data_IF_112644637975
#
_entry.id   IF_112644637975
#
_cell.length_a   1.000
_cell.length_b   1.000
_cell.length_c   1.000
_cell.angle_alpha   90.00
_cell.angle_beta   90.00
_cell.angle_gamma   90.00
#
_symmetry.space_group_name_H-M   'P 1'
#
loop_
_entity.id
_entity.type
_entity.pdbx_description
1 polymer ?
#
# COMPACT_ATOMS: atom_id res chain seq x y z
N UNK A 1 10.57 36.42 -28.97
CA UNK A 1 9.94 35.48 -29.49
C UNK A 1 9.99 34.32 -28.48
N UNK A 2 11.22 33.87 -28.04
CA UNK A 2 10.94 32.89 -26.76
C UNK A 2 10.27 33.15 -25.40
N UNK A 3 9.97 34.43 -25.43
CA UNK A 3 9.51 34.64 -24.02
C UNK A 3 8.22 33.64 -23.81
N UNK A 4 7.32 33.92 -24.75
CA UNK A 4 5.92 33.36 -24.38
C UNK A 4 6.07 31.96 -23.82
N UNK A 5 6.53 31.39 -24.58
CA UNK A 5 6.66 29.69 -24.56
C UNK A 5 6.91 29.13 -22.80
N UNK A 6 7.65 29.74 -22.43
CA UNK A 6 8.29 29.53 -21.08
C UNK A 6 6.92 29.82 -19.74
N UNK A 7 6.35 31.01 -20.25
CA UNK A 7 5.52 31.17 -18.99
C UNK A 7 4.16 30.55 -18.83
N UNK A 8 3.80 29.85 -20.38
CA UNK A 8 2.42 28.80 -20.33
C UNK A 8 3.08 27.09 -19.78
N UNK A 9 4.60 26.87 -19.57
CA UNK A 9 4.82 26.07 -19.70
C UNK A 9 4.45 25.97 -17.71
N UNK A 10 5.04 27.17 -17.14
CA UNK A 10 4.95 26.71 -15.75
C UNK A 10 3.18 26.80 -15.07
N UNK A 11 2.68 27.75 -15.76
CA UNK A 11 0.95 27.42 -15.73
C UNK A 11 0.70 26.01 -15.54
N UNK A 12 0.95 25.25 -16.71
CA UNK A 12 0.43 24.08 -17.02
C UNK A 12 1.17 22.87 -15.74
N UNK A 13 1.97 23.30 -15.56
CA UNK A 13 2.68 22.47 -14.46
C UNK A 13 2.08 22.69 -12.98
N UNK A 14 1.68 23.68 -12.39
CA UNK A 14 0.92 24.26 -11.63
C UNK A 14 -0.31 23.25 -11.58
N UNK A 15 -0.95 23.74 -12.45
CA UNK A 15 -2.57 23.50 -12.83
C UNK A 15 -2.58 21.83 -12.63
N UNK A 16 -1.64 21.01 -13.36
CA UNK A 16 -1.63 19.58 -13.28
C UNK A 16 -1.20 19.49 -11.66
N UNK A 17 -0.67 19.53 -11.01
CA UNK A 17 -0.42 19.39 -9.71
C UNK A 17 -1.59 19.65 -8.69
N UNK A 18 -2.07 20.24 -8.61
CA UNK A 18 -3.41 20.70 -8.26
C UNK A 18 -4.51 19.79 -8.94
N UNK A 19 -5.05 19.43 -10.20
CA UNK A 19 -5.38 18.36 -10.56
C UNK A 19 -5.71 16.99 -10.01
N UNK A 20 -4.06 16.69 -9.29
CA UNK A 20 -3.75 15.57 -9.04
C UNK A 20 -4.19 15.37 -7.10
N UNK A 21 -4.06 16.33 -6.70
CA UNK A 21 -4.74 16.01 -5.14
C UNK A 21 -5.84 16.36 -5.25
N UNK A 22 -7.34 16.16 -6.23
CA UNK A 22 -8.35 16.07 -6.23
C UNK A 22 -8.74 15.12 -6.94
N UNK A 23 -8.02 14.05 -7.67
CA UNK A 23 -8.64 13.08 -8.30
C UNK A 23 -7.66 11.96 -7.71
N UNK A 24 -8.57 10.66 -7.76
CA UNK A 24 -8.04 9.23 -7.53
C UNK A 24 -6.93 8.83 -8.32
N UNK A 25 -6.11 8.26 -8.38
CA UNK A 25 -4.45 8.12 -9.13
C UNK A 25 -4.58 6.85 -9.72
N UNK A 26 -4.81 6.81 -11.21
CA UNK A 26 -4.69 5.46 -11.39
C UNK A 26 -3.49 5.12 -11.36
N UNK A 27 -3.73 3.47 -11.33
CA UNK A 27 -2.81 2.43 -10.70
C UNK A 27 -1.16 2.85 -11.91
N UNK A 28 -1.27 3.03 -12.94
CA UNK A 28 0.23 3.06 -13.75
C UNK A 28 0.65 4.91 -13.05
N UNK A 29 0.11 5.70 -12.33
CA UNK A 29 -0.20 6.38 -12.25
C UNK A 29 0.90 6.40 -10.31
N UNK A 30 0.50 5.58 -9.94
CA UNK A 30 0.49 5.14 -8.52
C UNK A 30 2.06 4.84 -8.21
N UNK A 31 2.05 3.57 -9.37
CA UNK A 31 3.36 2.88 -9.44
C UNK A 31 4.67 3.92 -9.48
N UNK A 32 4.45 4.87 -10.71
CA UNK A 32 5.23 5.82 -10.95
C UNK A 32 5.49 6.76 -9.69
N UNK A 33 4.68 7.14 -8.80
CA UNK A 33 5.03 7.74 -7.55
C UNK A 33 5.48 7.11 -6.68
N UNK A 34 5.21 5.77 -6.50
CA UNK A 34 6.34 4.81 -5.47
C UNK A 34 7.30 5.00 -6.10
N UNK A 35 8.20 4.46 -7.06
CA UNK A 35 8.96 4.89 -7.43
C UNK A 35 10.20 6.32 -7.26
N UNK A 36 8.93 7.19 -7.13
CA UNK A 36 9.50 8.95 -7.00
C UNK A 36 9.71 8.50 -5.72
N UNK A 37 8.81 8.53 -4.56
CA UNK A 37 9.05 7.80 -2.84
C UNK A 37 10.95 7.54 -2.87
N UNK A 38 10.61 6.15 -3.72
CA UNK A 38 12.22 5.82 -2.91
C UNK A 38 12.98 6.29 -3.62
N UNK A 39 13.09 6.97 -4.60
CA UNK A 39 14.25 7.85 -5.63
C UNK A 39 14.67 9.08 -4.43
N UNK A 40 13.21 10.10 -3.72
CA UNK A 40 13.52 11.15 -3.64
C UNK A 40 13.99 10.20 -1.71
N UNK A 41 13.79 9.43 -1.20
CA UNK A 41 14.64 9.22 0.13
C UNK A 41 15.79 8.89 -0.24
N UNK A 42 16.08 8.66 -0.90
CA UNK A 42 17.82 8.47 -1.36
C UNK A 42 18.71 7.98 -0.31
N UNK A 43 18.18 7.22 0.76
CA UNK A 43 18.62 6.52 1.85
C UNK A 43 18.38 5.17 2.09
N UNK A 44 18.93 4.45 3.40
CA UNK A 44 18.22 2.85 3.51
C UNK A 44 16.70 2.79 3.60
N UNK A 45 15.61 4.05 3.70
CA UNK A 45 14.34 3.94 3.61
C UNK A 45 14.40 3.71 2.60
N UNK A 46 14.47 4.16 1.45
CA UNK A 46 14.40 4.19 0.01
C UNK A 46 14.86 3.08 -0.62
N UNK A 47 15.45 2.31 -0.15
CA UNK A 47 15.92 0.77 -0.29
C UNK A 47 15.13 -0.48 0.99
N UNK A 48 14.75 0.06 1.64
CA UNK A 48 13.96 -0.93 2.61
C UNK A 48 12.48 -0.60 1.94
N UNK A 49 11.90 0.50 1.60
CA UNK A 49 10.65 0.46 0.85
C UNK A 49 10.92 -0.36 -0.38
N UNK A 50 11.73 -0.26 -1.18
CA UNK A 50 11.54 -1.07 -2.27
C UNK A 50 11.96 -2.66 -2.06
N UNK A 51 12.27 -2.84 -1.25
CA UNK A 51 12.69 -4.19 -1.14
C UNK A 51 11.13 -4.81 -0.78
N UNK A 52 10.58 -4.08 0.07
CA UNK A 52 8.91 -4.69 0.72
C UNK A 52 7.74 -4.52 -0.32
N UNK A 53 8.18 -3.47 -1.37
CA UNK A 53 7.43 -3.30 -2.77
C UNK A 53 7.78 -4.80 -3.49
N UNK A 54 8.92 -5.27 -3.73
CA UNK A 54 9.02 -6.30 -4.73
C UNK A 54 8.53 -7.93 -3.87
N UNK A 55 8.86 -7.28 -2.68
CA UNK A 55 8.28 -8.55 -1.82
C UNK A 55 6.63 -8.95 -1.87
N UNK A 56 6.00 -8.06 -1.83
CA UNK A 56 5.00 -7.84 -2.07
C UNK A 56 4.37 -8.39 -3.59
N UNK A 57 4.66 -7.74 -4.64
CA UNK A 57 4.81 -8.50 -5.72
C UNK A 57 4.93 -9.72 -6.13
N UNK A 58 6.32 -10.19 -5.38
CA UNK A 58 6.30 -11.59 -5.88
C UNK A 58 5.44 -12.20 -4.57
N UNK A 59 4.69 -11.93 -3.76
CA UNK A 59 3.83 -13.00 -2.58
C UNK A 59 2.55 -12.91 -3.32
N UNK A 60 2.52 -12.04 -4.49
CA UNK A 60 0.75 -12.00 -5.37
C UNK A 60 1.06 -11.08 -6.39
N UNK A 61 1.25 -11.46 -7.54
CA UNK A 61 1.45 -10.33 -8.93
C UNK A 61 0.03 -9.77 -9.01
N UNK A 62 -1.08 -10.03 -8.74
CA UNK A 62 -2.13 -9.47 -8.77
C UNK A 62 -2.65 -8.60 -8.14
N UNK A 63 -1.85 -8.26 -6.50
CA UNK A 63 -1.78 -7.06 -6.08
C UNK A 63 -1.63 -5.81 -6.68
N UNK A 64 -2.29 -4.54 -6.53
CA UNK A 64 -1.97 -3.75 -7.03
C UNK A 64 -2.13 -2.48 -6.18
N UNK A 65 -0.69 -1.58 -6.75
CA UNK A 65 -0.26 -0.53 -6.20
C UNK A 65 -1.06 0.59 -6.36
N UNK A 66 -2.03 1.74 -5.33
CA UNK A 66 -2.17 2.78 -5.34
C UNK A 66 -1.69 4.00 -4.60
N UNK A 67 -1.87 5.35 -4.57
CA UNK A 67 -1.68 6.19 -4.09
C UNK A 67 -2.74 6.86 -3.08
N UNK A 68 -2.45 6.83 -1.77
CA UNK A 68 -3.96 7.69 -1.10
C UNK A 68 -3.21 8.59 0.03
N UNK A 69 -4.09 9.45 0.65
CA UNK A 69 -4.19 10.38 1.76
C UNK A 69 -3.04 11.10 1.39
N UNK A 70 -2.79 11.70 0.33
CA UNK A 70 -1.83 12.24 0.15
C UNK A 70 -0.38 12.29 0.23
N UNK A 71 -0.61 10.80 -0.32
CA UNK A 71 1.32 10.40 -0.62
C UNK A 71 1.60 8.73 0.34
N UNK A 72 0.61 8.43 0.54
CA UNK A 72 0.91 6.75 0.96
C UNK A 72 0.84 5.63 -0.14
N UNK A 73 2.07 5.14 -0.10
CA UNK A 73 1.82 3.87 -0.90
C UNK A 73 0.72 3.27 -0.17
N UNK A 74 -0.29 2.47 -1.57
CA UNK A 74 -0.83 1.20 -0.52
C UNK A 74 -1.04 0.36 -1.90
N UNK A 75 -1.10 -1.50 -1.09
CA UNK A 75 -1.47 -2.47 -2.18
C UNK A 75 -2.60 -3.29 -1.59
N UNK A 76 -3.35 -3.08 -2.60
CA UNK A 76 -4.72 -3.74 -2.12
C UNK A 76 -4.74 -5.33 -3.20
N UNK A 77 -6.13 -6.26 -3.03
CA UNK A 77 -6.48 -6.92 -3.59
C UNK A 77 -7.60 -7.81 -2.90
N UNK A 78 -8.23 -7.44 -3.51
CA UNK A 78 -10.18 -7.82 -2.60
C UNK A 78 -10.01 -6.48 -1.53
N UNK A 79 -9.50 -5.90 -1.40
CA UNK A 79 -9.40 -5.00 -0.20
C UNK A 79 -8.04 -4.49 0.01
N UNK A 80 -7.48 -3.80 0.83
CA UNK A 80 -6.44 -2.48 1.32
C UNK A 80 -5.82 -3.97 2.29
N UNK A 81 -4.56 -4.14 1.66
CA UNK A 81 -3.72 -5.49 2.06
C UNK A 81 -3.16 -4.66 3.17
N UNK A 82 -1.95 -3.68 2.92
CA UNK A 82 -1.18 -3.31 3.47
C UNK A 82 -1.01 -1.57 3.21
N UNK A 83 -0.12 -0.61 3.98
CA UNK A 83 0.65 0.24 3.22
C UNK A 83 2.05 0.64 3.59
N UNK A 84 2.60 1.18 3.00
CA UNK A 84 4.02 1.57 3.26
C UNK A 84 3.96 3.38 3.51
N UNK A 85 4.50 3.39 4.65
CA UNK A 85 4.91 4.50 5.38
C UNK A 85 6.27 4.81 5.53
N UNK A 86 6.89 5.95 5.79
CA UNK A 86 8.59 6.12 5.70
C UNK A 86 8.41 7.42 7.16
N UNK A 87 8.83 7.31 7.77
CA UNK A 87 9.52 8.07 8.70
C UNK A 87 10.73 8.02 9.11
N UNK A 88 10.94 9.10 10.24
CA UNK A 88 12.90 9.44 9.94
C UNK A 88 13.73 8.08 10.24
N UNK A 89 13.19 7.55 11.18
CA UNK A 89 13.92 6.58 11.89
C UNK A 89 13.44 4.90 11.11
N UNK A 90 11.83 4.95 10.79
CA UNK A 90 11.57 3.70 10.84
C UNK A 90 10.45 3.59 8.98
N UNK A 91 10.62 3.06 8.53
CA UNK A 91 9.74 2.28 7.49
C UNK A 91 8.66 1.15 7.64
N UNK A 92 7.27 1.70 7.61
CA UNK A 92 6.50 0.95 8.30
C UNK A 92 5.16 0.50 7.64
N UNK A 93 5.12 -0.50 7.63
CA UNK A 93 4.13 -1.56 7.03
C UNK A 93 2.91 -1.88 7.80
N UNK A 94 2.12 -1.02 7.49
CA UNK A 94 0.66 -1.08 8.19
C UNK A 94 -0.29 -2.18 7.50
N UNK A 95 -0.74 -3.19 8.65
CA UNK A 95 -1.63 -4.39 7.76
C UNK A 95 -2.63 -4.22 8.04
N UNK A 96 -4.18 -3.79 7.23
CA UNK A 96 -5.40 -3.00 7.05
C UNK A 96 -6.10 -3.85 8.22
N UNK A 97 -6.21 -5.82 8.27
CA UNK A 97 -6.82 -6.36 8.88
C UNK A 97 -5.83 -7.24 9.74
N UNK A 98 -4.61 -6.77 10.42
CA UNK A 98 -2.89 -7.46 10.80
C UNK A 98 -3.94 -8.20 12.29
N UNK A 99 -5.05 -7.93 12.79
CA UNK A 99 -4.93 -8.56 14.01
C UNK A 99 -5.88 -9.83 13.53
N UNK A 100 -6.40 -9.73 12.75
CA UNK A 100 -7.05 -11.16 12.36
C UNK A 100 -6.54 -11.93 11.47
N UNK A 101 -4.91 -11.68 11.44
CA UNK A 101 -3.82 -12.29 10.78
C UNK A 101 -3.04 -13.45 11.99
N UNK A 102 -2.73 -14.58 11.77
CA UNK A 102 -1.72 -15.50 12.29
C UNK A 102 -0.71 -15.36 11.95
N UNK A 103 0.30 -14.91 12.91
CA UNK A 103 1.77 -14.46 12.52
C UNK A 103 2.60 -15.48 13.26
N UNK A 104 2.77 -16.50 13.05
CA UNK A 104 3.16 -17.65 13.03
C UNK A 104 5.27 -16.88 13.31
N UNK A 105 5.81 -15.94 12.76
CA UNK A 105 7.19 -15.69 13.40
C UNK A 105 7.11 -14.35 13.71
N UNK A 106 6.06 -13.99 14.20
CA UNK A 106 6.20 -12.65 14.78
C UNK A 106 6.50 -11.46 14.44
N UNK A 107 6.07 -11.56 13.37
CA UNK A 107 6.90 -9.84 12.43
C UNK A 107 6.11 -8.95 12.97
N UNK A 108 4.65 -9.10 13.25
CA UNK A 108 4.27 -7.62 13.74
C UNK A 108 5.36 -7.26 15.23
N UNK A 109 5.65 -5.75 14.66
CA UNK A 109 6.14 -5.69 16.39
C UNK A 109 5.61 -3.61 16.74
N UNK A 110 4.78 -3.66 16.19
CA UNK A 110 4.10 -2.09 16.15
C UNK A 110 2.66 -2.33 16.17
N UNK A 111 1.78 -1.26 16.41
CA UNK A 111 0.42 -1.37 17.09
C UNK A 111 -0.11 -2.43 17.61
N UNK A 112 -0.12 -3.30 18.47
CA UNK A 112 0.18 -4.98 18.91
C UNK A 112 -1.02 -4.46 19.42
N UNK A 113 -1.60 -3.32 19.90
CA UNK A 113 -3.02 -3.42 20.49
C UNK A 113 -4.52 -2.78 20.26
N UNK A 114 -3.52 -2.51 18.59
CA UNK A 114 -5.05 -2.12 17.86
C UNK A 114 -5.92 -3.43 17.54
N UNK A 115 -7.10 -2.79 17.64
CA UNK A 115 -8.88 -4.35 17.25
C UNK A 115 -8.17 -4.81 16.05
N UNK A 116 -7.69 -3.98 14.81
CA UNK A 116 -7.99 -4.62 13.24
C UNK A 116 -6.51 -4.37 12.93
N UNK A 117 -5.96 -3.11 13.25
CA UNK A 117 -4.64 -3.27 12.24
C UNK A 117 -3.57 -3.59 13.27
N UNK A 118 -2.80 -4.05 12.36
CA UNK A 118 -0.77 -4.73 12.92
C UNK A 118 0.22 -3.55 12.02
N UNK A 119 1.14 -3.47 12.43
CA UNK A 119 1.97 -3.34 12.04
C UNK A 119 3.87 -3.59 11.96
N UNK A 120 3.98 -3.81 11.10
CA UNK A 120 5.59 -4.05 11.05
C UNK A 120 6.51 -2.11 10.58
N UNK A 121 7.55 -2.21 12.13
CA UNK A 121 8.42 -1.25 11.96
C UNK A 121 9.65 -1.98 11.47
N UNK A 122 10.09 -1.38 10.56
CA UNK A 122 11.48 -1.92 9.60
C UNK A 122 12.90 -0.47 10.10
N UNK A 123 13.77 -0.92 10.66
CA UNK A 123 14.77 -0.08 11.01
C UNK A 123 15.46 -0.09 10.42
N UNK A 124 17.03 0.97 10.30
CA UNK A 124 18.26 0.67 9.40
C UNK A 124 18.57 -0.45 9.52
N UNK A 125 19.20 -1.42 8.79
CA UNK A 125 20.51 -2.44 8.90
C UNK A 125 19.36 -3.78 9.60
N UNK A 126 18.08 -3.65 9.50
CA UNK A 126 17.32 -4.94 10.12
C UNK A 126 17.18 -5.75 8.72
N UNK A 127 17.18 -7.03 8.96
CA UNK A 127 17.25 -8.11 7.75
C UNK A 127 15.37 -8.57 7.81
N UNK A 128 14.96 -8.26 6.89
CA UNK A 128 13.63 -8.72 6.76
C UNK A 128 13.75 -10.11 6.21
N UNK A 129 12.37 -11.03 7.21
CA UNK A 129 12.63 -12.52 7.25
C UNK A 129 11.65 -12.70 5.96
N UNK A 130 12.33 -12.56 4.62
CA UNK A 130 11.08 -12.62 3.43
C UNK A 130 10.42 -13.68 2.80
N UNK A 131 10.54 -14.74 3.22
CA UNK A 131 9.58 -16.09 3.55
C UNK A 131 8.47 -15.57 4.49
N UNK A 132 8.87 -15.24 5.35
CA UNK A 132 7.98 -15.29 6.47
C UNK A 132 6.79 -13.67 6.15
N UNK A 133 7.45 -13.16 5.66
CA UNK A 133 6.62 -11.78 4.78
C UNK A 133 5.64 -12.25 3.67
N UNK A 134 6.37 -12.37 3.21
CA UNK A 134 5.81 -13.18 1.75
C UNK A 134 3.86 -13.71 2.50
N UNK A 135 4.16 -15.01 2.86
CA UNK A 135 3.23 -15.58 3.58
C UNK A 135 2.25 -14.77 4.28
N UNK A 136 3.06 -13.70 4.92
CA UNK A 136 1.46 -13.11 5.75
C UNK A 136 0.79 -12.41 4.92
N UNK A 137 1.66 -11.71 3.52
CA UNK A 137 1.42 -10.84 2.63
C UNK A 137 0.32 -11.85 2.36
N UNK A 138 0.34 -13.09 1.29
CA UNK A 138 -0.75 -14.03 1.08
C UNK A 138 -1.98 -14.42 2.15
N UNK A 139 -1.67 -14.38 2.91
CA UNK A 139 -2.81 -14.67 3.90
C UNK A 139 -3.80 -13.18 4.18
N UNK A 140 -3.13 -12.05 3.93
CA UNK A 140 -4.10 -10.82 3.97
C UNK A 140 -4.79 -10.70 3.01
N UNK A 141 -4.20 -11.29 1.67
CA UNK A 141 -4.39 -11.39 0.43
C UNK A 141 -5.78 -12.75 0.36
N UNK A 142 -5.65 -13.73 1.18
CA UNK A 142 -6.95 -14.87 1.56
C UNK A 142 -7.77 -14.01 2.17
N UNK A 143 -7.72 -13.74 3.33
CA UNK A 143 -8.42 -12.49 4.24
C UNK A 143 -9.57 -12.47 3.40
N UNK A 144 -8.81 -11.25 2.70
CA UNK A 144 -9.67 -9.64 2.03
C UNK A 144 -10.59 -10.74 0.67
N UNK A 145 -10.28 -11.89 0.08
CA UNK A 145 -11.04 -12.81 -0.62
C UNK A 145 -11.76 -13.44 0.09
N UNK A 146 -11.81 -14.16 0.76
CA UNK A 146 -12.43 -14.94 1.87
C UNK A 146 -13.78 -13.81 2.71
N UNK A 147 -13.87 -12.61 2.94
CA UNK A 147 -14.28 -11.46 3.64
C UNK A 147 -15.17 -11.05 2.35
N UNK A 148 -15.05 -10.91 0.80
CA UNK A 148 -15.96 -11.04 -0.28
C UNK A 148 -16.68 -11.83 -0.10
N UNK A 149 -16.13 -13.17 -0.93
CA UNK A 149 -16.95 -14.04 -0.83
C UNK A 149 -18.41 -14.26 0.46
N UNK A 150 -18.04 -14.20 1.64
CA UNK A 150 -18.98 -14.30 2.58
C UNK A 150 -19.61 -13.38 2.30
N UNK A 151 -19.55 -11.53 2.19
CA UNK A 151 -20.37 -10.75 1.81
C UNK A 151 -21.27 -10.99 0.24
N UNK A 152 -20.55 -11.56 -0.42
CA UNK A 152 -22.02 -11.94 -1.86
C UNK A 152 -22.69 -12.97 -1.30
N UNK A 153 -22.31 -14.04 -0.63
CA UNK A 153 -23.77 -15.02 -0.36
C UNK A 153 -24.19 -14.41 1.25
N UNK A 154 -24.30 -13.50 1.46
CA UNK A 154 -25.16 -12.96 2.27
C UNK A 154 -25.78 -11.84 1.73
N UNK A 155 -25.61 -11.49 0.37
CA UNK A 155 -26.49 -10.44 -0.31
C UNK A 155 -27.21 -11.43 -1.12
N UNK A 156 -27.16 -12.30 -1.59
CA UNK A 156 -27.64 -13.61 -2.30
C UNK A 156 -28.78 -14.32 -1.52
N UNK A 157 -28.34 -13.99 -0.33
CA UNK A 157 -29.54 -14.91 0.60
C UNK A 157 -30.34 -13.95 1.21
N UNK A 158 -30.37 -12.21 1.36
CA UNK A 158 -31.29 -11.59 1.53
C UNK A 158 -32.15 -11.46 0.40
N UNK A 159 -31.92 -11.04 -1.25
CA UNK A 159 -32.52 -11.11 -2.01
C UNK A 159 -33.05 -12.23 -2.09
N UNK A 160 -32.70 -14.25 -2.07
CA UNK A 160 -33.97 -14.77 -2.14
C UNK A 160 -35.25 -15.13 -0.51
N UNK A 161 -34.64 -14.06 0.14
CA UNK A 161 -35.26 -14.06 1.09
C UNK A 161 -36.74 -12.97 0.75
N UNK A 162 -35.77 -11.95 0.12
CA UNK A 162 -37.29 -10.96 -0.49
C UNK A 162 -37.92 -11.21 -1.41
N UNK A 163 -37.63 -12.36 -1.71
CA UNK A 163 -38.70 -12.64 -3.34
C UNK A 163 -39.56 -13.57 -2.64
#
# INVERSE_FOLDING_TARGET
MLRGAQVTRRGKITTKGELYMKKPVAAESASALVDERIRELGDWRGKALAKVRELIHEADPEIVEEWKWRGTPVWSHGGIVCTGETYQKVVKMTFAKGAALKDPSRLFNSSLEGNVRRAIDIHEGEKINEAALKDLIRAAVALNLEGKSKSKSRRASRKRAAS
#
